data_IF_018138757983
#
_entry.id   IF_018138757983
#
_cell.length_a   1.000
_cell.length_b   1.000
_cell.length_c   1.000
_cell.angle_alpha   90.00
_cell.angle_beta   90.00
_cell.angle_gamma   90.00
#
_symmetry.space_group_name_H-M   'P 1'
#
loop_
_entity.id
_entity.type
_entity.pdbx_description
1 polymer ?
#
# COMPACT_ATOMS: atom_id res chain seq x y z
N UNK A 1 13.20 23.80 0.62
CA UNK A 1 13.60 22.64 0.20
C UNK A 1 13.94 21.65 1.15
N UNK A 2 13.28 20.58 1.40
CA UNK A 2 13.97 19.42 2.52
C UNK A 2 13.72 18.50 1.88
N UNK A 3 14.67 17.66 2.43
CA UNK A 3 15.06 16.26 1.79
C UNK A 3 14.21 14.82 2.61
N UNK A 4 13.62 14.02 1.62
CA UNK A 4 12.67 13.80 2.41
C UNK A 4 12.64 11.86 2.21
N UNK A 5 13.09 10.95 2.65
CA UNK A 5 13.27 9.78 2.47
C UNK A 5 12.13 9.10 2.23
N UNK A 6 11.88 7.86 1.50
CA UNK A 6 10.38 7.12 1.39
C UNK A 6 11.03 6.02 1.15
N UNK A 7 10.19 5.15 2.35
CA UNK A 7 10.81 3.74 2.56
C UNK A 7 9.37 3.35 2.49
N UNK A 8 8.86 3.03 1.98
CA UNK A 8 7.74 1.64 1.54
C UNK A 8 7.74 0.06 1.40
N UNK A 9 7.27 -0.64 2.14
CA UNK A 9 7.05 -2.08 1.68
C UNK A 9 7.11 -2.41 0.28
N UNK A 10 8.48 -2.18 -1.04
CA UNK A 10 8.55 -2.34 -2.32
C UNK A 10 8.11 -3.37 -2.83
N UNK A 11 7.66 -4.63 -2.03
CA UNK A 11 7.14 -6.05 -2.08
C UNK A 11 5.60 -5.81 -2.54
N UNK A 12 5.03 -4.54 -1.96
CA UNK A 12 4.01 -4.30 -1.66
C UNK A 12 3.32 -3.08 -2.80
N UNK A 13 2.74 -3.25 -4.30
CA UNK A 13 2.41 -2.83 -5.36
C UNK A 13 1.21 -1.35 -4.60
N UNK A 14 0.73 -1.56 -3.56
CA UNK A 14 -0.01 -0.60 -3.58
C UNK A 14 0.44 0.76 -2.74
N UNK A 15 1.35 0.19 -1.88
CA UNK A 15 2.36 0.45 -1.16
C UNK A 15 3.67 1.73 -2.17
N UNK A 16 4.19 1.05 -2.87
CA UNK A 16 4.91 1.50 -3.88
C UNK A 16 4.75 2.58 -4.70
N UNK A 17 3.09 2.24 -5.74
CA UNK A 17 2.29 3.10 -6.23
C UNK A 17 2.10 4.57 -5.41
N UNK A 18 1.94 4.59 -4.09
CA UNK A 18 1.56 5.46 -3.53
C UNK A 18 2.24 6.43 -3.15
N UNK A 19 4.13 5.64 -2.56
CA UNK A 19 4.79 6.07 -2.56
C UNK A 19 5.44 7.06 -3.46
N UNK A 20 5.64 6.77 -4.72
CA UNK A 20 5.39 7.01 -6.24
C UNK A 20 5.06 8.51 -6.12
N UNK A 21 3.41 8.44 -5.89
CA UNK A 21 2.71 9.69 -6.08
C UNK A 21 3.16 10.81 -5.19
N UNK A 22 3.06 10.69 -3.84
CA UNK A 22 3.93 11.53 -3.13
C UNK A 22 5.19 12.11 -3.03
N UNK A 23 5.95 11.28 -3.53
CA UNK A 23 7.10 11.43 -4.07
C UNK A 23 7.01 12.72 -5.24
N UNK A 24 6.61 12.56 -6.40
CA UNK A 24 5.98 13.16 -7.24
C UNK A 24 5.59 14.49 -7.22
N UNK A 25 4.90 14.31 -6.30
CA UNK A 25 3.98 15.83 -5.45
C UNK A 25 5.35 16.64 -4.58
N UNK A 26 5.70 16.10 -3.70
CA UNK A 26 7.19 16.29 -3.37
C UNK A 26 8.25 16.98 -4.04
N UNK A 27 8.87 16.51 -5.16
CA UNK A 27 9.58 17.14 -6.02
C UNK A 27 8.76 17.98 -6.91
N UNK A 28 7.67 18.19 -7.40
CA UNK A 28 6.71 19.46 -7.71
C UNK A 28 7.38 20.49 -6.95
N UNK A 29 7.12 20.12 -5.80
CA UNK A 29 7.06 21.53 -4.53
C UNK A 29 8.88 21.86 -4.45
N UNK A 30 9.66 21.31 -4.74
CA UNK A 30 10.75 21.68 -5.10
C UNK A 30 11.67 20.68 -3.65
N UNK A 31 11.27 19.37 -3.32
CA UNK A 31 11.75 19.09 -2.65
C UNK A 31 12.72 17.78 -2.83
N UNK A 32 14.02 17.50 -2.41
CA UNK A 32 14.69 16.22 -2.40
C UNK A 32 13.80 15.01 -2.33
N UNK A 33 13.83 14.20 -2.72
CA UNK A 33 13.69 12.51 -2.69
C UNK A 33 14.63 11.55 -2.54
N UNK A 34 14.24 10.71 -1.95
CA UNK A 34 15.12 9.46 -2.01
C UNK A 34 14.49 8.30 -1.47
N UNK A 35 13.81 6.86 -2.46
CA UNK A 35 13.84 6.01 -2.24
C UNK A 35 14.70 4.75 -1.75
N UNK A 36 14.31 4.26 -0.11
CA UNK A 36 14.89 2.98 0.47
C UNK A 36 14.23 2.01 0.24
N UNK A 37 14.63 1.15 -0.06
CA UNK A 37 13.98 -0.15 -0.31
C UNK A 37 14.37 -1.32 -0.33
N UNK A 38 13.95 -2.39 0.41
CA UNK A 38 14.51 -3.75 0.70
C UNK A 38 13.82 -4.88 -0.09
N UNK A 39 12.85 -4.87 -1.52
CA UNK A 39 12.21 -5.54 -2.32
C UNK A 39 12.88 -5.15 -3.58
N UNK A 40 13.25 -6.32 -4.65
CA UNK A 40 12.96 -6.09 -5.76
C UNK A 40 11.94 -5.79 -6.76
N UNK A 41 10.91 -6.51 -6.30
CA UNK A 41 9.79 -7.15 -6.64
C UNK A 41 8.95 -6.38 -7.25
N UNK A 42 9.28 -4.73 -7.03
CA UNK A 42 8.41 -3.46 -7.51
C UNK A 42 8.89 -1.95 -7.89
N UNK A 43 10.55 -2.24 -7.90
CA UNK A 43 11.65 -1.82 -7.92
C UNK A 43 11.45 -1.22 -9.21
N UNK A 44 11.46 -2.00 -10.47
CA UNK A 44 11.30 -1.27 -11.47
C UNK A 44 9.91 0.53 -11.49
N UNK A 45 9.08 0.42 -10.74
CA UNK A 45 8.11 1.21 -10.88
C UNK A 45 8.70 2.22 -10.47
N UNK A 46 9.53 2.26 -9.23
CA UNK A 46 10.17 3.94 -8.84
C UNK A 46 11.10 3.95 -9.69
N UNK A 47 12.06 3.61 -10.49
CA UNK A 47 13.37 3.59 -11.43
C UNK A 47 11.78 4.02 -13.19
N UNK A 48 11.51 3.29 -13.15
CA UNK A 48 10.22 3.77 -14.58
C UNK A 48 9.88 5.39 -14.16
N UNK A 49 9.37 5.60 -12.60
CA UNK A 49 9.12 6.83 -12.54
C UNK A 49 10.22 8.00 -12.50
N UNK A 50 11.32 7.75 -12.21
CA UNK A 50 12.57 8.56 -12.90
C UNK A 50 12.90 9.28 -11.41
N UNK A 51 12.84 8.51 -10.45
CA UNK A 51 13.25 8.83 -8.72
C UNK A 51 14.20 7.63 -8.41
N UNK A 52 14.86 8.38 -7.61
CA UNK A 52 16.21 7.96 -6.99
C UNK A 52 15.97 6.98 -6.08
N UNK A 53 16.34 5.63 -6.11
CA UNK A 53 16.09 4.59 -5.53
C UNK A 53 17.21 3.81 -4.79
N UNK A 54 17.69 3.29 -3.64
CA UNK A 54 18.35 2.35 -3.14
C UNK A 54 18.40 1.15 -2.82
N UNK A 55 18.19 0.01 -3.20
CA UNK A 55 17.66 -1.24 -2.64
C UNK A 55 18.86 -1.85 -2.00
N UNK A 56 18.46 -1.90 -0.66
CA UNK A 56 19.25 -2.42 0.55
C UNK A 56 19.30 -3.46 1.40
N UNK A 57 20.09 -4.12 1.86
CA UNK A 57 20.03 -5.42 2.80
C UNK A 57 19.59 -4.95 3.92
N UNK A 58 19.48 -6.50 4.48
CA UNK A 58 18.69 -7.37 4.24
C UNK A 58 17.76 -7.44 3.40
N UNK A 59 17.46 -8.08 2.22
CA UNK A 59 16.69 -7.99 1.18
C UNK A 59 15.65 -8.69 1.94
N UNK A 60 13.95 -8.71 1.73
CA UNK A 60 13.04 -8.99 1.76
C UNK A 60 13.19 -10.26 0.62
N UNK A 61 13.14 -11.55 0.82
CA UNK A 61 12.71 -12.77 0.10
C UNK A 61 11.16 -12.76 -0.22
N UNK A 62 10.70 -13.40 -1.53
CA UNK A 62 9.38 -13.77 -1.77
C UNK A 62 8.43 -14.57 -0.53
N UNK A 63 9.00 -15.57 -0.15
CA UNK A 63 8.38 -16.44 1.12
C UNK A 63 8.10 -15.17 2.40
N UNK A 64 8.74 -14.54 2.52
CA UNK A 64 9.13 -13.26 3.44
C UNK A 64 7.82 -12.22 3.13
N UNK A 65 7.76 -11.54 1.88
CA UNK A 65 6.83 -11.03 1.29
C UNK A 65 5.75 -11.70 1.31
N UNK A 66 5.26 -12.85 0.82
CA UNK A 66 4.36 -13.59 0.84
C UNK A 66 3.64 -13.52 2.68
N UNK A 67 4.53 -13.98 3.13
CA UNK A 67 4.13 -14.20 4.71
C UNK A 67 3.67 -12.84 5.38
N UNK A 68 4.08 -11.56 5.25
CA UNK A 68 4.15 -10.05 5.31
C UNK A 68 2.72 -9.96 4.58
N UNK A 69 2.06 -10.47 3.81
CA UNK A 69 0.71 -9.87 2.64
C UNK A 69 -0.11 -10.91 3.78
N UNK A 70 0.20 -12.05 4.15
CA UNK A 70 -0.86 -12.89 4.88
C UNK A 70 -1.15 -12.14 6.29
N UNK A 71 0.02 -11.38 6.57
CA UNK A 71 -0.10 -11.13 8.05
C UNK A 71 -1.03 -9.61 7.82
N UNK A 72 -1.06 -9.03 7.09
CA UNK A 72 -1.61 -7.60 6.02
C UNK A 72 -2.97 -8.19 6.29
N UNK A 73 -3.40 -9.00 5.96
CA UNK A 73 -5.07 -9.46 5.18
C UNK A 73 -5.09 -10.46 6.64
N UNK A 74 -4.74 -10.35 7.51
CA UNK A 74 -5.22 -11.20 8.93
C UNK A 74 -5.28 -12.49 8.93
N UNK A 75 -4.83 -13.43 7.78
CA UNK A 75 -4.56 -14.43 7.49
C UNK A 75 -2.98 -15.29 8.28
N UNK A 76 -2.25 -13.89 8.73
CA UNK A 76 -1.14 -15.03 9.96
C UNK A 76 -1.09 -14.17 10.80
N UNK A 77 -0.56 -14.56 11.89
CA UNK A 77 -0.40 -14.43 13.28
C UNK A 77 1.37 -13.80 13.98
N UNK A 78 2.13 -14.21 12.90
CA UNK A 78 3.83 -13.88 12.97
C UNK A 78 4.53 -13.37 12.30
N UNK A 79 4.92 -11.89 12.85
CA UNK A 79 5.82 -11.73 11.67
C UNK A 79 7.42 -12.29 11.90
N UNK A 80 7.62 -12.23 10.30
CA UNK A 80 8.60 -13.15 9.86
C UNK A 80 9.99 -12.82 10.20
N UNK A 81 10.25 -11.64 10.20
CA UNK A 81 11.31 -11.00 10.89
C UNK A 81 12.30 -11.25 11.63
N UNK A 82 13.47 -12.52 11.91
CA UNK A 82 13.83 -12.54 13.03
C UNK A 82 14.84 -11.19 13.86
N UNK A 83 15.14 -11.27 14.71
CA UNK A 83 15.55 -10.07 16.10
C UNK A 83 17.19 -9.56 14.67
N UNK A 84 18.08 -10.48 14.33
CA UNK A 84 19.26 -9.90 13.57
C UNK A 84 18.62 -9.32 11.98
N UNK A 85 17.54 -10.15 11.80
CA UNK A 85 17.37 -9.29 10.65
C UNK A 85 16.59 -7.38 10.59
N UNK A 86 16.03 -7.42 11.69
CA UNK A 86 15.27 -6.04 12.17
C UNK A 86 16.67 -5.61 12.81
N UNK A 87 17.64 -5.84 13.08
CA UNK A 87 18.86 -5.15 13.58
C UNK A 87 19.32 -4.52 12.58
N UNK A 88 19.84 -5.53 11.20
CA UNK A 88 20.48 -5.04 10.22
C UNK A 88 19.71 -3.85 9.35
N UNK A 89 18.62 -4.37 9.15
CA UNK A 89 17.70 -3.20 8.56
C UNK A 89 17.52 -1.96 9.48
N UNK A 90 17.25 -1.49 10.63
CA UNK A 90 17.38 -0.79 11.26
C UNK A 90 18.72 -0.10 11.22
N UNK A 91 19.74 -0.57 11.34
CA UNK A 91 21.07 0.24 11.07
C UNK A 91 21.58 0.12 9.61
N UNK A 92 20.62 -0.02 8.73
CA UNK A 92 20.39 0.41 7.12
C UNK A 92 19.98 1.47 7.35
N UNK A 93 18.99 1.83 7.97
CA UNK A 93 17.88 2.59 7.72
C UNK A 93 18.65 3.99 8.60
N UNK A 94 19.45 3.79 9.82
CA UNK A 94 19.76 4.79 10.26
C UNK A 94 20.90 5.65 9.07
N UNK A 95 21.69 4.69 8.61
CA UNK A 95 22.44 4.98 7.43
C UNK A 95 22.09 5.91 6.68
N UNK A 96 21.15 5.08 5.74
CA UNK A 96 20.30 5.92 5.05
C UNK A 96 20.04 7.38 5.12
N UNK A 97 19.41 7.45 6.52
CA UNK A 97 18.63 8.63 6.95
C UNK A 97 20.04 9.56 6.95
N UNK A 98 21.05 8.97 7.82
CA UNK A 98 22.24 10.31 7.72
C UNK A 98 23.21 10.70 6.81
N UNK A 99 23.11 9.61 6.08
CA UNK A 99 24.00 9.86 4.18
C UNK A 99 23.03 10.45 3.50
N UNK A 100 22.08 10.51 3.48
CA UNK A 100 20.66 11.24 2.69
C UNK A 100 20.53 12.72 3.60
N UNK A 101 21.03 12.87 4.73
CA UNK A 101 20.44 13.58 5.56
C UNK A 101 18.73 14.19 5.69
N UNK A 102 18.02 13.32 5.55
CA UNK A 102 16.63 13.36 5.57
C UNK A 102 16.52 14.11 6.85
N UNK A 103 15.33 15.43 6.04
CA UNK A 103 14.76 15.96 7.03
C UNK A 103 13.21 15.10 7.58
N UNK A 104 12.66 14.65 6.81
CA UNK A 104 11.48 13.89 6.92
C UNK A 104 11.97 12.10 5.96
N UNK A 105 10.72 11.07 6.89
CA UNK A 105 10.62 9.91 6.02
C UNK A 105 9.01 9.67 5.99
N UNK A 106 8.86 9.07 5.10
CA UNK A 106 7.23 8.59 4.59
C UNK A 106 7.34 7.51 4.62
N UNK A 107 6.82 6.57 4.69
CA UNK A 107 6.50 5.06 5.20
C UNK A 107 5.37 4.44 4.59
N UNK A 108 5.40 3.45 3.99
CA UNK A 108 4.06 2.78 4.00
C UNK A 108 4.11 1.68 5.06
N UNK A 109 4.11 0.36 4.98
CA UNK A 109 4.08 -0.97 6.20
C UNK A 109 5.44 -1.40 6.72
N UNK A 110 6.46 -0.46 6.37
CA UNK A 110 8.20 -0.77 6.92
C UNK A 110 8.09 -0.23 8.66
N UNK A 111 7.64 -1.67 8.86
CA UNK A 111 7.56 -1.10 10.64
C UNK A 111 9.21 -1.12 11.18
N UNK A 112 10.71 -1.15 10.68
CA UNK A 112 11.91 -0.98 10.95
C UNK A 112 12.25 0.52 11.13
N UNK A 113 11.35 0.94 10.25
CA UNK A 113 11.29 2.75 9.81
C UNK A 113 10.56 3.22 11.01
N UNK A 114 9.89 2.79 11.43
CA UNK A 114 8.90 3.27 12.73
C UNK A 114 9.89 3.27 13.88
N UNK A 115 11.07 2.33 14.24
CA UNK A 115 12.47 2.43 15.19
C UNK A 115 13.08 3.37 14.86
N UNK A 116 13.89 3.40 13.84
CA UNK A 116 14.79 3.90 12.85
C UNK A 116 14.43 5.41 13.17
N UNK A 117 13.37 6.07 12.50
CA UNK A 117 13.18 7.73 12.43
C UNK A 117 13.00 7.76 13.44
N UNK A 118 12.26 7.46 15.17
CA UNK A 118 12.41 7.54 16.07
C UNK A 118 14.02 7.56 16.74
N UNK A 119 14.41 6.78 16.91
CA UNK A 119 16.25 6.61 17.02
C UNK A 119 16.88 8.43 16.08
N UNK A 120 16.47 8.40 15.40
CA UNK A 120 17.62 9.00 14.48
C UNK A 120 16.30 10.93 14.91
N UNK A 121 15.66 10.95 15.52
CA UNK A 121 15.31 11.93 15.71
C UNK A 121 14.32 12.48 14.60
N UNK A 122 13.73 11.83 13.06
CA UNK A 122 13.61 12.39 12.33
C UNK A 122 11.57 12.13 12.16
N UNK A 123 11.15 14.02 12.02
CA UNK A 123 9.35 13.15 11.70
C UNK A 123 9.33 12.24 10.88
N UNK A 124 8.26 11.61 10.95
CA UNK A 124 8.07 10.28 10.36
C UNK A 124 6.59 10.37 9.74
N UNK A 125 6.23 9.82 8.60
CA UNK A 125 4.81 10.23 7.95
C UNK A 125 5.04 8.86 7.42
N UNK A 126 2.81 8.03 7.93
CA UNK A 126 3.09 7.13 7.10
C UNK A 126 1.57 7.12 6.16
N UNK A 127 1.97 7.16 4.99
CA UNK A 127 0.81 6.82 4.41
C UNK A 127 0.11 5.49 4.16
N UNK A 128 -1.40 5.75 4.28
CA UNK A 128 -2.33 4.27 4.41
C UNK A 128 -3.56 4.72 4.85
N UNK A 129 -4.57 3.23 4.27
CA UNK A 129 -5.75 3.68 4.30
C UNK A 129 -6.48 4.02 5.54
N UNK A 130 -7.92 4.23 6.01
CA UNK A 130 -8.36 4.69 6.79
C UNK A 130 -8.96 3.72 7.48
N UNK A 131 -8.71 2.07 7.10
CA UNK A 131 -9.05 1.07 7.51
C UNK A 131 -8.18 0.61 8.75
N UNK A 132 -6.95 1.64 9.05
CA UNK A 132 -5.54 1.36 9.53
C UNK A 132 -5.38 2.50 10.40
N UNK A 133 -6.44 3.76 10.17
CA UNK A 133 -6.01 4.94 11.21
C UNK A 133 -6.13 4.67 12.78
N UNK A 134 -5.86 5.42 13.42
CA UNK A 134 -6.35 5.63 14.64
C UNK A 134 -7.32 6.04 14.76
N UNK A 135 -8.01 6.96 14.62
CA UNK A 135 -9.54 7.20 14.42
C UNK A 135 -10.58 6.28 13.83
N UNK A 136 -9.74 5.36 13.07
CA UNK A 136 -10.82 3.85 12.74
C UNK A 136 -10.98 2.95 14.08
N UNK A 137 -10.31 3.15 14.66
CA UNK A 137 -9.86 1.92 15.91
C UNK A 137 -9.96 2.56 17.24
N UNK A 138 -10.37 3.72 17.34
CA UNK A 138 -10.19 4.45 18.58
C UNK A 138 -11.65 5.07 18.98
N UNK A 139 -12.22 5.84 17.51
CA UNK A 139 -13.41 6.95 17.61
C UNK A 139 -14.62 6.33 17.35
N UNK A 140 -15.62 6.39 18.01
CA UNK A 140 -16.83 5.87 18.26
C UNK A 140 -17.53 6.11 16.35
N UNK A 141 -18.09 5.39 15.82
CA UNK A 141 -18.85 5.40 14.53
C UNK A 141 -20.25 6.68 14.57
N UNK A 142 -19.73 7.64 14.23
CA UNK A 142 -20.77 8.86 13.91
C UNK A 142 -21.46 9.50 12.77
N UNK A 143 -22.24 9.84 12.57
CA UNK A 143 -23.00 10.16 10.92
C UNK A 143 -22.85 8.94 10.56
N UNK A 144 -21.88 9.22 8.85
CA UNK A 144 -21.90 8.28 8.18
C UNK A 144 -20.43 7.89 7.86
N UNK A 145 -19.59 8.35 8.91
CA UNK A 145 -18.34 7.89 9.21
C UNK A 145 -18.02 6.08 9.61
N UNK A 146 -17.41 5.43 8.99
CA UNK A 146 -16.94 3.76 9.31
C UNK A 146 -16.04 3.80 10.15
N UNK A 147 -16.72 3.24 11.32
CA UNK A 147 -15.37 2.92 12.54
C UNK A 147 -15.47 0.99 12.60
N UNK A 148 -14.15 0.60 13.36
CA UNK A 148 -14.30 -0.68 13.95
C UNK A 148 -15.50 -0.97 14.66
N UNK A 149 -15.79 -2.23 14.56
CA UNK A 149 -16.88 -2.47 15.45
C UNK A 149 -16.39 -2.73 16.69
N UNK A 150 -17.51 -2.56 17.72
CA UNK A 150 -17.22 -1.93 19.24
C UNK A 150 -16.37 -2.92 19.82
N UNK A 151 -16.36 -4.26 19.60
CA UNK A 151 -15.43 -5.19 20.47
C UNK A 151 -14.20 -5.28 19.71
N UNK A 152 -13.53 -4.62 18.29
CA UNK A 152 -12.16 -4.93 18.11
C UNK A 152 -11.85 -3.10 18.59
N UNK A 153 -12.34 -2.40 18.55
CA UNK A 153 -11.86 -1.03 19.43
C UNK A 153 -12.03 -1.18 20.76
N UNK A 154 -12.69 -2.06 21.55
CA UNK A 154 -12.71 -2.19 23.16
C UNK A 154 -10.84 -3.03 22.84
N UNK A 155 -10.87 -3.99 21.76
CA UNK A 155 -9.91 -4.67 21.58
C UNK A 155 -8.24 -3.86 22.12
N UNK A 156 -8.25 -2.86 20.74
CA UNK A 156 -7.12 -1.76 20.30
C UNK A 156 -7.22 -0.87 21.56
N UNK A 157 -7.98 -0.65 22.09
CA UNK A 157 -7.58 -0.15 23.35
C UNK A 157 -6.68 -0.70 24.52
N UNK A 158 -6.60 -2.22 24.62
CA UNK A 158 -5.95 -2.93 25.61
C UNK A 158 -4.78 -3.72 24.82
N UNK A 159 -4.74 -4.23 23.49
CA UNK A 159 -3.78 -4.41 23.09
C UNK A 159 -2.46 -4.43 22.81
N UNK A 160 -1.35 -5.19 23.26
CA UNK A 160 -0.24 -4.61 23.73
C UNK A 160 0.83 -5.64 23.01
N UNK A 161 0.38 -6.14 22.48
CA UNK A 161 0.94 -7.19 20.97
C UNK A 161 2.08 -6.07 20.49
N UNK A 162 3.60 -6.87 20.63
CA UNK A 162 4.81 -6.39 19.46
C UNK A 162 5.42 -7.55 19.19
N UNK A 163 5.96 -7.89 17.83
CA UNK A 163 6.99 -8.58 17.72
C UNK A 163 8.50 -8.59 19.02
N UNK A 164 8.39 -9.74 19.04
CA UNK A 164 9.76 -9.68 20.34
C UNK A 164 11.20 -9.30 19.65
N UNK A 165 11.14 -9.64 18.24
CA UNK A 165 12.02 -8.96 17.62
C UNK A 165 12.28 -7.86 17.63
N UNK A 166 11.17 -7.00 16.98
CA UNK A 166 11.33 -5.17 17.44
C UNK A 166 11.59 -4.90 18.73
N UNK A 167 10.82 -5.41 19.83
CA UNK A 167 10.85 -5.15 21.05
C UNK A 167 12.32 -5.23 20.92
N UNK A 168 13.08 -5.90 21.40
CA UNK A 168 14.86 -6.21 21.44
C UNK A 168 15.42 -5.61 20.54
N UNK A 169 15.34 -5.35 19.09
CA UNK A 169 16.45 -4.22 18.88
C UNK A 169 15.94 -2.84 18.83
N UNK A 170 14.85 -2.35 19.85
CA UNK A 170 14.62 -1.18 19.96
C UNK A 170 15.07 -0.80 21.38
N UNK A 171 15.42 -1.75 22.36
CA UNK A 171 15.55 -1.60 23.40
C UNK A 171 17.38 -1.54 23.12
N UNK A 172 17.95 -1.82 22.07
CA UNK A 172 19.44 -1.63 21.76
C UNK A 172 19.78 -0.63 21.96
N UNK A 173 19.01 0.30 21.20
CA UNK A 173 18.73 1.68 20.88
C UNK A 173 17.81 2.60 21.78
N UNK A 174 18.16 2.12 23.03
CA UNK A 174 17.47 2.94 24.33
C UNK A 174 15.80 2.99 24.25
N UNK A 175 15.01 3.05 22.94
CA UNK A 175 13.82 3.20 22.63
C UNK A 175 12.91 2.80 23.21
N UNK A 176 11.97 3.09 23.96
CA UNK A 176 11.02 2.50 24.79
C UNK A 176 9.24 2.56 23.44
N UNK A 177 9.20 1.16 22.97
CA UNK A 177 8.02 1.19 22.15
C UNK A 177 6.71 1.73 23.02
N UNK A 178 5.78 1.91 22.17
CA UNK A 178 4.66 2.44 22.95
C UNK A 178 3.78 1.32 23.48
N UNK A 179 2.86 1.72 24.35
CA UNK A 179 1.97 0.14 25.25
C UNK A 179 1.39 -0.54 24.54
N UNK A 180 0.03 0.47 23.50
CA UNK A 180 -0.53 -0.09 22.41
C UNK A 180 -0.02 -0.11 21.59
N UNK A 181 -0.59 -1.61 20.69
CA UNK A 181 0.05 -2.02 19.61
C UNK A 181 -0.41 -0.69 18.52
N UNK A 182 -2.22 -0.33 18.30
CA UNK A 182 -2.06 0.68 17.87
C UNK A 182 -1.37 2.13 17.57
N UNK A 183 -1.07 2.38 19.04
CA UNK A 183 0.52 3.73 19.23
C UNK A 183 1.71 3.01 18.38
N UNK A 184 1.61 1.97 18.77
CA UNK A 184 2.74 1.06 18.29
C UNK A 184 3.29 1.75 16.71
N UNK A 185 2.25 1.48 15.88
CA UNK A 185 2.18 1.40 14.25
C UNK A 185 1.65 2.73 14.10
N UNK A 186 1.39 3.65 14.43
CA UNK A 186 1.39 4.94 14.12
C UNK A 186 2.75 6.07 14.31
N UNK A 187 2.54 6.85 13.06
CA UNK A 187 3.90 7.50 13.05
C UNK A 187 3.41 9.13 13.64
N UNK A 188 4.00 10.00 13.29
CA UNK A 188 3.96 11.99 13.55
C UNK A 188 2.60 12.23 13.26
N UNK A 189 2.70 11.54 11.51
CA UNK A 189 1.59 12.20 10.93
C UNK A 189 0.69 10.91 10.42
N UNK A 190 0.09 10.42 10.58
CA UNK A 190 -0.63 10.17 9.42
C UNK A 190 -1.48 10.08 8.43
N UNK A 191 -1.07 10.00 7.17
CA UNK A 191 -1.58 10.42 5.93
C UNK A 191 -2.66 9.55 5.54
N UNK A 192 -3.98 9.60 5.75
CA UNK A 192 -4.92 8.94 5.34
C UNK A 192 -5.54 9.06 4.09
N UNK A 193 -5.04 8.16 3.31
CA UNK A 193 -5.32 8.11 2.38
C UNK A 193 -6.94 7.36 1.45
N UNK A 194 -7.38 7.51 1.88
CA UNK A 194 -9.10 7.07 1.40
C UNK A 194 -9.92 8.05 0.67
N UNK A 195 -11.24 7.17 0.41
CA UNK A 195 -11.88 7.88 -0.17
C UNK A 195 -12.64 8.98 0.80
N UNK A 196 -13.02 10.18 0.06
CA UNK A 196 -14.05 11.39 1.00
C UNK A 196 -15.50 10.71 1.48
N UNK A 197 -16.10 9.39 0.97
CA UNK A 197 -17.45 8.83 1.54
C UNK A 197 -16.88 8.76 3.18
N UNK A 198 -15.69 7.56 3.18
CA UNK A 198 -15.19 7.01 4.18
C UNK A 198 -14.89 7.64 5.58
N UNK A 199 -14.50 8.80 4.86
CA UNK A 199 -14.27 10.04 6.10
C UNK A 199 -15.34 11.82 6.50
N UNK A 200 -16.18 10.88 5.77
CA UNK A 200 -17.65 11.95 5.87
C UNK A 200 -18.06 11.71 7.75
N UNK A 201 -18.11 13.04 8.21
CA UNK A 201 -18.58 13.29 9.35
C UNK A 201 -17.41 14.02 9.96
N UNK A 202 -16.87 13.88 11.17
CA UNK A 202 -16.58 14.56 12.22
C UNK A 202 -14.67 14.81 11.71
N UNK A 203 -14.35 15.26 11.95
CA UNK A 203 -12.38 15.31 12.07
C UNK A 203 -11.90 14.05 12.63
N UNK A 204 -11.05 13.61 12.17
CA UNK A 204 -9.75 12.38 11.91
C UNK A 204 -9.19 13.16 13.50
N UNK A 205 -8.95 11.74 13.68
CA UNK A 205 -8.44 11.84 15.62
C UNK A 205 -6.55 12.33 15.34
N UNK A 206 -5.48 12.79 16.32
CA UNK A 206 -4.74 13.43 15.85
C UNK A 206 -3.69 11.47 16.11
N UNK A 207 -3.23 11.40 15.26
CA UNK A 207 -2.01 11.66 14.42
C UNK A 207 -2.54 11.92 12.73
N UNK A 208 -4.12 10.89 12.95
CA UNK A 208 -4.51 10.98 11.31
C UNK A 208 -4.97 12.32 11.22
N UNK A 209 -4.42 12.35 9.22
CA UNK A 209 -4.76 14.17 8.76
C UNK A 209 -5.10 13.01 7.65
N UNK A 210 -6.48 13.84 6.95
CA UNK A 210 -6.97 13.21 5.31
C UNK A 210 -6.38 14.16 4.35
N UNK A 211 -5.79 13.58 3.29
CA UNK A 211 -5.28 13.95 2.41
C UNK A 211 -5.79 13.47 1.39
N UNK A 212 -6.91 12.50 1.05
CA UNK A 212 -7.82 11.90 0.29
C UNK A 212 -7.20 10.77 -0.54
N UNK A 213 -8.00 10.00 -1.57
CA UNK A 213 -7.28 8.99 -2.42
C UNK A 213 -6.08 9.48 -3.18
N UNK A 214 -5.06 8.79 -3.32
CA UNK A 214 -4.27 8.54 -4.45
C UNK A 214 -3.98 7.62 -5.35
N UNK A 215 -3.98 8.39 -6.68
CA UNK A 215 -4.38 7.35 -7.92
C UNK A 215 -2.79 7.52 -8.95
N UNK A 216 -2.54 6.53 -8.84
CA UNK A 216 -1.25 5.72 -9.52
C UNK A 216 -1.70 6.30 -11.00
N UNK A 217 -0.32 7.03 -11.43
CA UNK A 217 -0.67 7.59 -12.96
C UNK A 217 0.32 6.05 -13.48
N UNK A 218 -0.38 5.15 -13.92
CA UNK A 218 0.48 4.49 -14.45
C UNK A 218 0.85 4.76 -15.99
N UNK A 219 2.57 4.80 -16.91
CA UNK A 219 2.80 4.89 -17.93
C UNK A 219 1.96 3.88 -18.92
N UNK A 220 1.56 4.32 -20.00
CA UNK A 220 1.28 3.92 -20.93
C UNK A 220 -0.14 4.52 -21.87
N UNK A 221 -0.30 3.37 -22.71
CA UNK A 221 -2.09 3.71 -23.84
C UNK A 221 -2.94 3.05 -23.05
N UNK A 222 -4.26 3.78 -23.54
CA UNK A 222 -5.13 3.35 -23.30
C UNK A 222 -5.45 1.60 -24.19
N UNK A 223 -5.60 0.35 -23.88
CA UNK A 223 -6.29 -0.72 -24.51
C UNK A 223 -7.05 -0.71 -26.15
N UNK A 224 -7.13 -1.02 -26.80
CA UNK A 224 -7.11 -1.27 -27.79
C UNK A 224 -8.87 -1.17 -28.02
N UNK A 225 -9.32 -2.02 -27.33
CA UNK A 225 -10.99 -2.48 -26.95
C UNK A 225 -11.46 -1.09 -26.37
N UNK A 226 -10.67 0.16 -25.40
CA UNK A 226 -11.17 1.10 -25.18
C UNK A 226 -11.09 2.08 -25.62
N UNK A 227 -10.22 2.59 -27.09
CA UNK A 227 -10.10 3.53 -28.18
C UNK A 227 -11.10 3.15 -29.34
N UNK A 228 -11.88 1.68 -29.19
CA UNK A 228 -12.85 1.63 -30.15
C UNK A 228 -14.22 2.35 -30.44
N UNK A 229 -14.85 2.33 -30.79
CA UNK A 229 -16.44 2.33 -30.57
C UNK A 229 -17.11 1.11 -29.94
N UNK A 230 -17.65 1.49 -29.17
CA UNK A 230 -18.53 0.44 -28.05
C UNK A 230 -19.42 -0.02 -28.95
N UNK A 231 -19.53 -1.38 -29.32
CA UNK A 231 -20.59 -2.66 -29.59
C UNK A 231 -21.33 -2.85 -28.78
N UNK A 232 -21.07 -2.82 -27.13
CA UNK A 232 -21.21 -3.53 -25.62
C UNK A 232 -21.26 -2.62 -24.67
N UNK A 233 -21.82 -2.51 -23.50
CA UNK A 233 -21.23 -2.22 -22.50
C UNK A 233 -19.53 -2.75 -22.64
N UNK A 234 -18.86 -1.36 -21.81
CA UNK A 234 -17.27 -1.91 -21.30
C UNK A 234 -17.23 -2.14 -19.66
N UNK A 235 -17.07 -3.43 -19.10
CA UNK A 235 -16.60 -3.79 -17.84
C UNK A 235 -15.28 -3.80 -17.62
N UNK A 236 -14.95 -3.08 -16.29
CA UNK A 236 -13.62 -2.99 -16.47
C UNK A 236 -12.91 -4.04 -15.14
N UNK A 237 -12.17 -5.31 -15.37
CA UNK A 237 -11.92 -6.12 -13.91
C UNK A 237 -10.62 -6.11 -13.67
N UNK A 238 -10.50 -5.35 -12.57
CA UNK A 238 -9.11 -5.38 -12.19
C UNK A 238 -9.05 -5.84 -10.54
N UNK A 239 -7.90 -7.20 -10.29
CA UNK A 239 -7.73 -7.53 -8.65
C UNK A 239 -6.40 -7.19 -8.21
N UNK A 240 -6.00 -5.94 -8.72
CA UNK A 240 -5.10 -5.39 -8.04
C UNK A 240 -3.74 -6.91 -7.91
N UNK A 241 -2.89 -6.36 -7.17
CA UNK A 241 -1.23 -7.67 -6.66
C UNK A 241 -1.97 -8.79 -5.65
N UNK A 242 -3.26 -8.10 -4.56
CA UNK A 242 -3.60 -8.60 -3.33
C UNK A 242 -4.52 -9.71 -4.09
N UNK A 243 -5.34 -9.59 -4.95
CA UNK A 243 -6.25 -9.89 -5.31
C UNK A 243 -6.17 -11.98 -5.26
N UNK A 244 -7.53 -12.47 -5.81
CA UNK A 244 -7.69 -13.51 -5.39
C UNK A 244 -7.53 -14.25 -7.30
N UNK A 245 -6.98 -15.25 -7.87
CA UNK A 245 -7.16 -15.72 -8.94
C UNK A 245 -8.13 -16.15 -9.33
N UNK A 246 -8.70 -17.46 -8.06
CA UNK A 246 -10.24 -18.13 -8.10
C UNK A 246 -11.59 -17.15 -8.44
N UNK A 247 -11.26 -15.95 -7.55
CA UNK A 247 -12.36 -14.82 -7.50
C UNK A 247 -12.45 -14.93 -8.98
N UNK A 248 -10.99 -14.10 -9.65
CA UNK A 248 -11.09 -13.41 -10.92
C UNK A 248 -11.30 -14.29 -11.96
N UNK A 249 -11.23 -15.67 -12.04
CA UNK A 249 -11.81 -16.65 -12.75
C UNK A 249 -12.58 -16.94 -12.84
N UNK A 250 -13.88 -16.62 -11.26
CA UNK A 250 -14.81 -17.29 -11.08
C UNK A 250 -16.14 -15.65 -11.87
N UNK A 251 -15.05 -14.90 -11.64
CA UNK A 251 -16.11 -13.72 -12.19
C UNK A 251 -16.02 -13.16 -13.40
N UNK A 252 -14.87 -13.83 -14.58
CA UNK A 252 -15.06 -13.34 -15.56
C UNK A 252 -15.45 -14.78 -16.13
N UNK A 253 -15.97 -15.77 -15.86
CA UNK A 253 -16.65 -17.01 -16.30
C UNK A 253 -18.27 -16.62 -16.18
N UNK A 254 -18.58 -16.21 -15.41
CA UNK A 254 -19.70 -15.51 -15.28
C UNK A 254 -20.13 -14.35 -16.61
N UNK A 255 -19.11 -13.65 -16.67
CA UNK A 255 -19.34 -12.28 -17.99
C UNK A 255 -18.85 -13.35 -19.17
N UNK A 256 -18.22 -14.21 -19.09
CA UNK A 256 -18.13 -14.56 -20.68
C UNK A 256 -19.17 -14.65 -21.25
N UNK A 257 -20.55 -15.37 -20.96
CA UNK A 257 -21.63 -15.36 -20.99
C UNK A 257 -22.89 -13.89 -21.09
N UNK A 258 -22.44 -13.10 -20.49
CA UNK A 258 -23.22 -11.64 -20.56
C UNK A 258 -23.14 -10.67 -21.58
N UNK A 259 -23.60 -10.27 -22.06
CA UNK A 259 -23.60 -9.16 -23.25
C UNK A 259 -23.18 -8.32 -23.15
N UNK A 260 -21.79 -8.11 -23.04
CA UNK A 260 -20.73 -7.31 -22.27
C UNK A 260 -19.50 -7.56 -22.84
N UNK A 261 -18.71 -6.54 -22.92
CA UNK A 261 -17.25 -6.70 -23.15
C UNK A 261 -16.55 -6.62 -21.89
N UNK A 262 -15.31 -7.26 -21.66
CA UNK A 262 -14.97 -7.16 -20.60
C UNK A 262 -13.35 -6.91 -21.30
N UNK A 263 -12.65 -5.46 -20.07
CA UNK A 263 -11.25 -5.20 -20.33
C UNK A 263 -10.74 -6.02 -18.45
N UNK A 264 -9.46 -7.06 -18.64
CA UNK A 264 -8.99 -7.57 -17.33
C UNK A 264 -7.48 -6.94 -17.53
N UNK A 265 -7.70 -6.30 -16.43
CA UNK A 265 -5.82 -5.48 -16.09
C UNK A 265 -5.58 -6.44 -15.27
N UNK A 266 -4.08 -6.36 -15.63
CA UNK A 266 -3.66 -7.25 -14.70
C UNK A 266 -3.85 -8.97 -14.44
N UNK A 267 -3.71 -9.44 -16.21
CA UNK A 267 -4.29 -10.81 -16.68
C UNK A 267 -3.02 -11.74 -16.24
N UNK A 268 -2.30 -11.58 -15.26
CA UNK A 268 -0.78 -12.02 -15.02
C UNK A 268 -1.88 -13.48 -13.98
N UNK A 269 -2.85 -12.70 -13.14
CA UNK A 269 -3.28 -13.82 -12.26
C UNK A 269 -4.37 -14.47 -12.82
N UNK A 270 -4.35 -14.95 -14.15
CA UNK A 270 -4.94 -16.15 -15.11
C UNK A 270 -4.35 -16.95 -15.45
N UNK A 271 -4.03 -18.29 -14.73
CA UNK A 271 -3.12 -19.53 -15.83
C UNK A 271 -4.29 -19.46 -17.25
N UNK A 272 -3.08 -19.63 -18.27
CA UNK A 272 -3.19 -20.00 -19.68
C UNK A 272 -4.35 -21.03 -20.09
N UNK A 273 -4.69 -21.97 -18.97
CA UNK A 273 -5.86 -22.64 -19.02
C UNK A 273 -7.13 -22.27 -18.55
N UNK A 274 -7.27 -21.76 -17.97
CA UNK A 274 -8.19 -20.29 -17.44
C UNK A 274 -8.82 -19.58 -18.63
N UNK A 275 -7.51 -18.66 -19.01
CA UNK A 275 -7.86 -17.90 -20.16
C UNK A 275 -8.07 -18.33 -21.44
N UNK A 276 -7.78 -19.82 -22.08
CA UNK A 276 -8.07 -20.43 -22.90
C UNK A 276 -9.91 -21.14 -22.72
N UNK A 277 -10.57 -20.73 -21.74
CA UNK A 277 -11.98 -21.04 -21.51
C UNK A 277 -12.82 -20.06 -21.28
N UNK A 278 -12.35 -18.42 -21.92
CA UNK A 278 -13.33 -17.42 -21.55
C UNK A 278 -13.58 -17.00 -22.94
N UNK A 279 -14.66 -16.88 -23.00
CA UNK A 279 -15.55 -16.00 -24.45
C UNK A 279 -14.49 -15.35 -24.75
N UNK A 280 -14.95 -14.77 -26.29
CA UNK A 280 -14.10 -13.60 -27.30
C UNK A 280 -14.49 -12.44 -26.58
N UNK A 281 -15.25 -12.10 -25.32
CA UNK A 281 -15.50 -10.65 -25.13
C UNK A 281 -14.65 -10.53 -23.92
N UNK A 282 -13.70 -11.58 -23.41
CA UNK A 282 -12.96 -10.72 -21.98
C UNK A 282 -11.40 -10.75 -23.04
N UNK A 283 -10.83 -9.01 -23.02
CA UNK A 283 -10.05 -8.99 -23.43
C UNK A 283 -8.85 -8.77 -22.49
N UNK A 284 -7.60 -9.50 -22.68
CA UNK A 284 -6.86 -9.31 -21.57
C UNK A 284 -5.95 -8.43 -21.90
N UNK A 285 -5.19 -7.03 -20.54
CA UNK A 285 -4.59 -6.54 -20.98
C UNK A 285 -2.96 -6.68 -19.60
N UNK A 286 -2.25 -6.18 -19.70
CA UNK A 286 -0.86 -6.12 -18.52
C UNK A 286 -1.46 -5.05 -17.74
N UNK A 287 -0.61 -4.50 -17.03
CA UNK A 287 -1.03 -3.03 -16.93
C UNK A 287 -2.05 -1.99 -17.61
N UNK A 288 -2.86 -1.76 -17.31
CA UNK A 288 -3.54 -0.53 -17.56
C UNK A 288 -3.45 0.59 -16.96
N UNK A 289 -3.20 1.43 -17.54
CA UNK A 289 -3.39 3.14 -16.65
C UNK A 289 -4.99 3.50 -16.23
N UNK A 290 -5.17 2.98 -15.38
CA UNK A 290 -6.64 2.85 -15.02
C UNK A 290 -7.32 4.47 -14.85
N UNK A 291 -6.22 5.73 -14.58
CA UNK A 291 -6.42 6.57 -14.63
C UNK A 291 -7.25 7.76 -15.80
N UNK A 292 -6.78 6.17 -17.00
CA UNK A 292 -7.48 6.87 -17.96
C UNK A 292 -8.64 6.50 -18.16
N UNK A 293 -9.34 5.47 -17.89
CA UNK A 293 -10.42 4.44 -18.37
C UNK A 293 -11.42 5.54 -17.67
N UNK A 294 -11.77 6.36 -16.92
CA UNK A 294 -13.09 7.21 -16.75
C UNK A 294 -13.52 7.95 -17.77
N UNK A 295 -14.49 7.61 -18.05
CA UNK A 295 -15.22 7.92 -19.15
C UNK A 295 -15.66 6.63 -20.77
N UNK A 296 -14.66 5.84 -20.40
CA UNK A 296 -14.59 4.86 -21.34
C UNK A 296 -15.30 3.54 -20.85
N UNK A 297 -15.06 3.73 -19.80
CA UNK A 297 -15.74 2.06 -19.38
C UNK A 297 -17.58 2.23 -18.47
N UNK A 298 -18.39 1.37 -18.47
CA UNK A 298 -20.04 1.53 -18.07
C UNK A 298 -19.53 1.40 -16.85
N UNK A 299 -18.86 0.05 -16.36
CA UNK A 299 -18.75 -0.58 -14.83
C UNK A 299 -17.08 -0.49 -14.49
N UNK A 300 -16.90 -1.03 -13.03
CA UNK A 300 -15.80 -1.69 -13.24
C UNK A 300 -15.81 -2.80 -11.35
N UNK A 301 -15.69 -4.02 -11.64
CA UNK A 301 -15.07 -4.74 -10.43
C UNK A 301 -13.73 -5.01 -9.90
N UNK A 302 -13.50 -4.45 -8.68
CA UNK A 302 -12.33 -4.67 -8.17
C UNK A 302 -12.24 -5.42 -6.94
N UNK A 303 -10.71 -6.03 -6.44
CA UNK A 303 -11.15 -6.57 -5.26
C UNK A 303 -11.54 -5.32 -3.70
N UNK A 304 -11.64 -4.14 -3.68
CA UNK A 304 -11.83 -3.06 -3.28
C UNK A 304 -10.43 -2.56 -2.28
N UNK A 305 -9.37 -2.54 -3.21
CA UNK A 305 -8.29 -2.52 -2.70
C UNK A 305 -7.98 -0.59 -2.66
N UNK A 306 -7.08 -0.23 -2.08
CA UNK A 306 -6.86 1.40 -2.38
C UNK A 306 -6.22 1.80 -2.58
#
# INVERSE_FOLDING_TARGET
MSRILFSPESFNMGETTRGIEIARAAVQHGHEVLFHVYSPRHLKLIEDAQLPVCLSEPLVSEAEADQLMALDQGRGVRHPFTTEKVRRRVAAELVAIRTFNADAVVIGSNLTMLISARVAGVPLFYARPYAYSTTYFSAAPEGERAAAPGWVRALAQVISYKPASFTAVAREYGLKLPRRTVDMLSADVNLICSLFTELRGDPLMAPDVSVGPIFYRAPGELPQIVREPKKRPLIYVGMGSSGSAHILAAVLRQLSTAPVDVLVGGGMLLSDVDARSLGNNIHRAGTVPAHLLAGHIDASITHGGE
#
